data_IF_359218933982
#
_entry.id   IF_359218933982
#
_cell.length_a   1.000
_cell.length_b   1.000
_cell.length_c   1.000
_cell.angle_alpha   90.00
_cell.angle_beta   90.00
_cell.angle_gamma   90.00
#
_symmetry.space_group_name_H-M   'P 1'
#
loop_
_entity.id
_entity.type
_entity.pdbx_description
1 polymer ?
#
# COMPACT_ATOMS: atom_id res chain seq x y z
N UNK A 1 26.99 26.11 16.19
CA UNK A 1 26.74 25.60 15.39
C UNK A 1 25.24 24.55 15.22
N UNK A 2 24.51 25.73 14.22
CA UNK A 2 23.40 25.01 13.93
C UNK A 2 23.14 23.54 13.58
N UNK A 3 22.29 22.54 14.16
CA UNK A 3 21.83 21.15 13.99
C UNK A 3 20.99 21.50 12.21
N UNK A 4 22.21 20.60 11.36
CA UNK A 4 20.94 20.33 10.20
C UNK A 4 20.15 19.86 10.07
N UNK A 5 19.21 20.00 9.56
CA UNK A 5 17.39 19.51 10.28
C UNK A 5 17.14 18.59 8.46
N UNK A 6 17.01 17.32 8.50
CA UNK A 6 16.87 16.52 7.16
C UNK A 6 15.13 17.13 7.09
N UNK A 7 15.02 17.62 5.74
CA UNK A 7 13.42 17.70 5.51
C UNK A 7 13.50 16.70 4.27
N UNK A 8 12.03 16.20 3.70
CA UNK A 8 11.47 15.69 2.77
C UNK A 8 10.72 16.58 2.38
N UNK A 9 10.60 16.72 0.94
CA UNK A 9 9.39 18.02 0.20
C UNK A 9 8.91 16.56 -0.38
N UNK A 10 7.21 16.71 -0.81
CA UNK A 10 6.61 15.72 -1.44
C UNK A 10 5.73 16.54 -2.64
N UNK A 11 6.02 16.28 -3.85
CA UNK A 11 5.11 17.14 -4.86
C UNK A 11 4.28 16.15 -5.71
N UNK A 12 3.29 16.15 -5.57
CA UNK A 12 2.02 15.44 -6.42
C UNK A 12 1.59 16.12 -7.44
N UNK A 13 1.77 15.24 -8.49
CA UNK A 13 0.92 15.95 -9.68
C UNK A 13 0.08 14.89 -10.50
N UNK A 14 -1.06 15.68 -10.97
CA UNK A 14 -2.54 14.63 -11.63
C UNK A 14 -2.01 15.18 -13.38
N UNK A 15 -1.69 13.87 -14.32
CA UNK A 15 -1.71 13.79 -15.45
C UNK A 15 -2.55 14.53 -16.25
N UNK A 16 -2.55 15.31 -17.33
CA UNK A 16 -4.24 16.07 -18.08
C UNK A 16 -4.30 14.78 -19.02
N UNK A 17 -2.97 14.53 -19.54
CA UNK A 17 -3.38 13.48 -20.76
C UNK A 17 -2.39 12.01 -20.48
N UNK A 18 -3.08 10.60 -20.72
CA UNK A 18 -2.91 9.92 -20.66
C UNK A 18 -1.62 9.34 -22.32
N UNK A 19 -0.73 8.63 -22.17
CA UNK A 19 0.00 7.91 -23.34
C UNK A 19 1.64 8.04 -23.02
N UNK A 20 2.65 7.78 -23.81
CA UNK A 20 3.90 8.00 -23.97
C UNK A 20 4.04 9.16 -24.25
N UNK A 21 5.21 9.73 -23.26
CA UNK A 21 6.02 10.96 -22.80
C UNK A 21 7.25 10.90 -23.13
N UNK A 22 8.13 11.65 -23.76
CA UNK A 22 9.44 11.97 -23.35
C UNK A 22 9.74 12.85 -21.97
N UNK A 23 10.39 12.15 -20.97
CA UNK A 23 10.72 12.85 -19.45
C UNK A 23 12.00 13.00 -19.86
N UNK A 24 12.36 14.41 -19.46
CA UNK A 24 13.86 15.15 -19.67
C UNK A 24 14.49 15.18 -18.07
N UNK A 25 15.46 15.45 -17.74
CA UNK A 25 15.69 15.95 -16.29
C UNK A 25 14.96 16.61 -16.04
N UNK A 26 15.29 16.75 -14.42
CA UNK A 26 14.37 17.73 -13.76
C UNK A 26 15.13 18.59 -13.54
N UNK A 27 15.25 19.99 -13.08
CA UNK A 27 16.28 20.92 -12.01
C UNK A 27 15.46 21.14 -10.80
N UNK A 28 16.19 21.02 -9.92
CA UNK A 28 15.10 21.48 -8.34
C UNK A 28 16.37 22.45 -7.48
N UNK A 29 15.97 23.76 -7.58
CA UNK A 29 16.47 25.22 -7.07
C UNK A 29 16.51 24.86 -5.16
N UNK A 30 17.23 24.93 -4.77
CA UNK A 30 16.77 25.57 -2.94
C UNK A 30 18.22 26.48 -2.61
N UNK A 31 17.46 26.77 -1.85
CA UNK A 31 18.73 27.39 -0.74
C UNK A 31 19.05 26.68 0.74
N UNK A 32 20.24 26.32 1.18
CA UNK A 32 20.49 25.32 2.26
C UNK A 32 20.20 26.65 3.68
N UNK A 33 20.59 28.09 3.27
CA UNK A 33 20.07 28.79 4.53
C UNK A 33 19.79 30.03 3.91
N UNK A 34 19.09 30.39 4.74
CA UNK A 34 18.25 31.91 4.58
C UNK A 34 19.59 32.93 4.47
N UNK A 35 19.18 33.46 3.78
CA UNK A 35 20.61 34.63 2.99
C UNK A 35 21.76 34.08 1.82
N UNK A 36 21.43 32.52 1.51
CA UNK A 36 22.48 31.71 1.29
C UNK A 36 22.38 31.76 0.02
N UNK A 37 23.53 31.18 -1.08
CA UNK A 37 23.39 30.84 -2.55
C UNK A 37 22.85 29.55 -2.44
N UNK A 38 22.14 29.50 -3.65
CA UNK A 38 21.04 28.89 -4.78
C UNK A 38 22.14 27.84 -5.08
N UNK A 39 21.59 26.24 -4.13
CA UNK A 39 22.06 25.49 -5.11
C UNK A 39 21.21 24.52 -5.86
N UNK A 40 21.60 24.08 -7.41
CA UNK A 40 20.87 23.31 -8.34
C UNK A 40 21.32 22.14 -8.38
N UNK A 41 19.89 21.10 -8.08
CA UNK A 41 19.97 19.87 -8.20
C UNK A 41 19.74 19.35 -9.96
N UNK A 42 20.11 18.66 -10.56
CA UNK A 42 19.24 17.91 -11.50
C UNK A 42 19.14 16.09 -11.79
N UNK A 43 17.60 15.99 -12.04
CA UNK A 43 17.76 14.40 -11.57
C UNK A 43 18.42 13.63 -13.06
N UNK A 44 18.33 12.53 -13.36
CA UNK A 44 18.29 11.78 -14.73
C UNK A 44 17.25 12.20 -15.15
N UNK A 45 17.37 11.44 -16.66
CA UNK A 45 16.38 11.45 -17.45
C UNK A 45 16.04 10.27 -17.69
N UNK A 46 15.14 9.85 -17.71
CA UNK A 46 14.37 8.69 -17.82
C UNK A 46 13.91 8.17 -19.04
N UNK A 47 13.80 9.32 -20.45
CA UNK A 47 13.98 9.02 -21.23
C UNK A 47 11.59 9.10 -21.36
N UNK A 48 11.46 7.79 -22.13
CA UNK A 48 10.13 7.73 -23.19
C UNK A 48 9.75 6.93 -21.79
N UNK A 49 8.50 7.53 -21.27
CA UNK A 49 7.62 6.36 -20.17
C UNK A 49 6.41 6.94 -20.51
N UNK A 50 5.25 5.76 -19.85
CA UNK A 50 3.64 5.88 -20.38
C UNK A 50 3.28 6.34 -18.61
N UNK A 51 2.30 7.48 -19.68
CA UNK A 51 1.17 7.63 -18.41
C UNK A 51 -0.06 7.21 -18.50
N UNK A 52 -0.41 6.07 -17.37
CA UNK A 52 -2.04 5.26 -18.02
C UNK A 52 -2.70 6.54 -17.54
N UNK A 53 -3.83 5.91 -18.55
CA UNK A 53 -5.41 6.40 -18.14
C UNK A 53 -5.82 6.20 -16.78
N UNK A 54 -6.50 6.80 -16.21
CA UNK A 54 -7.25 6.92 -14.53
C UNK A 54 -7.89 5.33 -14.48
N UNK A 55 -8.91 4.95 -15.82
CA UNK A 55 -9.89 3.93 -15.69
C UNK A 55 -9.03 3.00 -16.11
N UNK A 56 -7.70 2.61 -16.84
CA UNK A 56 -6.64 1.42 -16.66
C UNK A 56 -5.72 1.55 -15.28
N UNK A 57 -5.55 2.71 -15.11
CA UNK A 57 -4.93 2.39 -13.40
C UNK A 57 -5.74 1.85 -12.27
N UNK A 58 -7.14 2.15 -12.29
CA UNK A 58 -8.01 1.91 -12.01
C UNK A 58 -8.33 0.36 -12.09
N UNK A 59 -8.78 0.02 -13.08
CA UNK A 59 -8.93 -1.74 -13.22
C UNK A 59 -7.56 -2.56 -12.81
N UNK A 60 -6.42 -1.85 -13.30
CA UNK A 60 -5.02 -2.73 -12.87
C UNK A 60 -4.71 -2.55 -10.72
N UNK A 61 -5.76 -1.11 -10.48
CA UNK A 61 -4.67 -1.45 -9.11
C UNK A 61 -5.87 -1.05 -8.09
N UNK A 62 -7.11 -1.18 -8.30
CA UNK A 62 -8.17 -0.94 -7.71
C UNK A 62 -8.29 -1.60 -6.53
N UNK A 63 -8.79 -1.37 -5.37
CA UNK A 63 -8.51 -2.29 -4.19
C UNK A 63 -9.76 -3.50 -4.40
N UNK A 64 -9.43 -4.92 -4.57
CA UNK A 64 -10.36 -6.08 -4.21
C UNK A 64 -11.26 -6.34 -3.49
N UNK A 65 -11.77 -5.35 -2.59
CA UNK A 65 -12.47 -5.68 -1.36
C UNK A 65 -13.63 -6.65 -1.40
N UNK A 66 -14.18 -6.88 -2.67
CA UNK A 66 -15.76 -7.48 -2.54
C UNK A 66 -14.89 -8.99 -2.78
N UNK A 67 -13.73 -9.29 -3.98
CA UNK A 67 -13.38 -10.06 -3.95
C UNK A 67 -12.87 -10.92 -2.20
N UNK A 68 -12.10 -10.61 -2.14
CA UNK A 68 -11.17 -10.65 -0.58
C UNK A 68 -12.60 -10.86 0.09
N UNK A 69 -13.73 -10.16 0.43
CA UNK A 69 -14.64 -10.77 1.34
C UNK A 69 -15.51 -12.19 0.57
N UNK A 70 -15.75 -12.16 -0.50
CA UNK A 70 -16.27 -13.10 -1.56
C UNK A 70 -15.15 -14.29 -0.91
N UNK A 71 -14.11 -14.32 -1.17
CA UNK A 71 -12.76 -15.14 -0.55
C UNK A 71 -12.84 -15.68 1.00
N UNK A 72 -13.68 -14.69 1.58
CA UNK A 72 -13.50 -14.89 3.02
C UNK A 72 -14.81 -15.54 3.32
N UNK A 73 -15.64 -15.60 2.55
CA UNK A 73 -16.98 -16.19 2.78
C UNK A 73 -17.27 -18.09 2.14
N UNK A 74 -16.16 -17.66 0.45
CA UNK A 74 -15.98 -19.22 0.43
C UNK A 74 -15.42 -20.43 1.02
N UNK A 75 -14.34 -19.41 2.08
CA UNK A 75 -13.39 -20.42 2.85
C UNK A 75 -13.92 -20.38 4.56
N UNK A 76 -15.14 -19.81 4.95
CA UNK A 76 -15.48 -20.33 5.76
C UNK A 76 -16.29 -21.46 6.55
N UNK A 77 -16.40 -22.45 5.27
CA UNK A 77 -17.24 -23.53 5.60
C UNK A 77 -15.85 -24.64 6.19
N UNK A 78 -15.14 -24.91 5.08
CA UNK A 78 -13.88 -25.68 4.96
C UNK A 78 -13.02 -24.91 6.34
N UNK A 79 -12.69 -23.80 6.83
CA UNK A 79 -12.39 -23.81 8.29
C UNK A 79 -13.27 -24.17 9.27
N UNK A 80 -14.51 -23.29 9.21
CA UNK A 80 -15.35 -23.44 10.37
C UNK A 80 -16.39 -24.76 10.75
N UNK A 81 -16.39 -25.16 9.75
CA UNK A 81 -16.87 -26.62 9.86
C UNK A 81 -15.81 -27.50 10.67
N UNK A 82 -14.94 -27.73 10.16
CA UNK A 82 -13.84 -28.29 11.38
C UNK A 82 -13.56 -27.34 12.51
N UNK A 83 -13.36 -26.72 12.72
CA UNK A 83 -13.23 -25.69 13.95
C UNK A 83 -14.27 -25.97 14.44
N UNK A 84 -15.71 -26.47 14.59
CA UNK A 84 -16.89 -26.74 15.31
C UNK A 84 -16.68 -27.52 16.09
N UNK A 85 -16.43 -28.64 15.05
CA UNK A 85 -16.35 -30.11 15.17
C UNK A 85 -15.55 -30.25 16.27
N UNK A 86 -13.89 -29.34 16.41
CA UNK A 86 -13.09 -29.59 16.94
C UNK A 86 -13.38 -29.15 18.26
N UNK A 87 -14.26 -28.08 18.39
CA UNK A 87 -14.68 -26.82 19.93
C UNK A 87 -15.30 -27.92 20.61
N UNK A 88 -16.50 -28.58 19.79
CA UNK A 88 -17.64 -29.21 20.11
C UNK A 88 -16.95 -30.62 20.70
N UNK A 89 -15.74 -31.41 20.56
CA UNK A 89 -15.06 -32.53 21.04
C UNK A 89 -14.34 -32.29 22.52
N UNK A 90 -13.61 -31.34 21.83
CA UNK A 90 -12.69 -30.55 22.66
C UNK A 90 -13.60 -30.40 24.55
N UNK A 91 -14.72 -29.60 24.31
CA UNK A 91 -15.32 -29.90 25.29
C UNK A 91 -15.85 -30.51 26.33
N UNK A 92 -16.39 -31.97 24.94
CA UNK A 92 -17.29 -33.12 25.58
C UNK A 92 -16.43 -33.71 26.63
N UNK A 93 -15.17 -33.77 26.00
CA UNK A 93 -14.29 -34.69 26.47
C UNK A 93 -13.15 -34.23 27.75
N UNK A 94 -13.20 -32.69 27.77
CA UNK A 94 -12.22 -32.17 28.93
C UNK A 94 -12.96 -31.88 29.85
N UNK A 95 -14.24 -31.82 29.76
CA UNK A 95 -14.93 -31.62 31.24
C UNK A 95 -15.07 -32.48 31.85
N UNK A 96 -14.35 -32.40 33.50
CA UNK A 96 -14.08 -33.59 34.68
C UNK A 96 -15.75 -33.86 34.58
N UNK A 97 -15.35 -35.43 34.58
CA UNK A 97 -16.34 -36.11 34.85
C UNK A 97 -16.89 -35.64 36.28
N UNK A 98 -17.88 -35.36 37.02
CA UNK A 98 -18.41 -34.95 37.92
C UNK A 98 -18.38 -36.57 39.03
N UNK A 99 -17.55 -36.37 39.82
CA UNK A 99 -17.30 -37.32 41.17
C UNK A 99 -18.73 -37.52 41.89
N UNK A 100 -19.84 -38.92 41.50
CA UNK A 100 -20.94 -38.73 42.00
C UNK A 100 -20.21 -39.46 43.20
N UNK A 101 -20.74 -38.87 44.70
CA UNK A 101 -20.74 -39.37 45.88
C UNK A 101 -22.03 -40.23 46.00
#
# INVERSE_FOLDING_TARGET
>A
PSRASNVSHTVVLRPLKAGYFNFTSASVSYLAQEGGQVLVGYTSAPGQGGILAQREFDRRFSPHYLDWAAFGVMTLPSIGIPLLLWYSSKRKYDSPKAKKN
#
